data_IF_612427123511
#
_entry.id   IF_612427123511
#
_cell.length_a   1.000
_cell.length_b   1.000
_cell.length_c   1.000
_cell.angle_alpha   90.00
_cell.angle_beta   90.00
_cell.angle_gamma   90.00
#
_symmetry.space_group_name_H-M   'P 1'
#
loop_
_entity.id
_entity.type
_entity.pdbx_description
1 polymer ?
#
# COMPACT_ATOMS: atom_id res chain seq x y z
N UNK A 1 7.58 4.99 21.63
CA UNK A 1 7.20 5.91 20.86
C UNK A 1 7.62 7.00 20.21
N UNK A 2 7.76 7.10 18.46
CA UNK A 2 8.18 8.72 17.98
C UNK A 2 7.42 9.85 18.44
N UNK A 3 8.55 10.69 18.85
CA UNK A 3 8.27 11.71 19.28
C UNK A 3 7.60 12.43 18.70
N UNK A 4 6.29 13.10 18.70
CA UNK A 4 4.85 13.59 18.00
C UNK A 4 5.62 15.13 18.14
N UNK A 5 5.56 15.53 16.90
CA UNK A 5 6.11 17.15 17.02
C UNK A 5 4.34 17.71 16.82
N UNK A 6 4.26 19.17 17.76
CA UNK A 6 3.37 20.03 17.03
C UNK A 6 3.62 21.23 17.18
N UNK A 7 2.27 21.98 16.56
CA UNK A 7 2.67 23.39 15.74
C UNK A 7 3.17 24.23 16.65
N UNK A 8 2.91 24.40 17.82
CA UNK A 8 3.26 25.69 19.07
C UNK A 8 4.72 24.87 19.70
N UNK A 9 5.12 23.73 18.93
CA UNK A 9 6.73 23.38 19.40
C UNK A 9 7.51 24.90 18.85
N UNK A 10 8.11 25.01 19.97
CA UNK A 10 9.43 26.19 19.80
C UNK A 10 10.45 25.46 19.46
N UNK A 11 11.44 25.89 18.18
CA UNK A 11 12.84 25.68 18.17
C UNK A 11 13.88 26.21 19.15
N UNK A 12 14.74 25.39 19.77
CA UNK A 12 15.84 26.28 20.69
C UNK A 12 17.47 25.37 20.13
N UNK A 13 18.56 26.36 20.55
CA UNK A 13 19.96 26.10 20.44
C UNK A 13 20.23 26.64 21.49
N UNK A 14 21.11 25.64 22.24
CA UNK A 14 22.06 25.95 23.57
C UNK A 14 21.45 26.31 24.69
N UNK A 15 20.25 25.84 25.09
CA UNK A 15 18.80 26.67 25.76
C UNK A 15 18.26 27.21 25.69
N UNK A 16 18.77 28.16 24.15
CA UNK A 16 17.81 29.52 24.09
C UNK A 16 17.01 29.65 23.06
N UNK A 17 15.65 29.43 23.58
CA UNK A 17 14.23 29.25 23.00
C UNK A 17 13.96 30.29 21.66
N UNK A 18 13.89 29.72 20.80
CA UNK A 18 13.81 30.59 19.40
C UNK A 18 12.13 31.59 19.49
N UNK A 19 12.03 32.53 19.23
CA UNK A 19 10.46 33.06 19.00
C UNK A 19 9.56 32.21 18.09
N UNK A 20 9.96 31.80 17.28
CA UNK A 20 9.32 31.19 15.94
C UNK A 20 9.07 29.67 16.53
N UNK A 21 7.77 28.98 15.64
CA UNK A 21 7.57 27.52 16.59
C UNK A 21 7.41 26.77 14.88
N UNK A 22 7.44 25.65 15.15
CA UNK A 22 7.10 24.54 14.08
C UNK A 22 5.70 24.90 13.05
N UNK A 23 4.57 25.27 13.08
CA UNK A 23 4.00 25.82 13.03
C UNK A 23 4.03 26.83 11.82
N UNK A 24 5.01 27.91 12.10
CA UNK A 24 5.49 28.96 11.56
C UNK A 24 5.88 28.51 10.41
N UNK A 25 6.99 27.24 10.64
CA UNK A 25 7.87 26.80 9.68
C UNK A 25 6.94 25.88 8.86
N UNK A 26 6.31 25.37 9.16
CA UNK A 26 5.03 24.21 8.42
C UNK A 26 4.48 25.02 7.68
N UNK A 27 3.55 26.30 7.83
CA UNK A 27 3.04 27.80 6.89
C UNK A 27 3.77 27.93 5.63
N UNK A 28 5.54 28.12 6.12
CA UNK A 28 6.55 28.83 5.29
C UNK A 28 6.61 27.87 4.37
N UNK A 29 7.00 26.39 4.91
CA UNK A 29 7.43 25.10 3.88
C UNK A 29 6.54 24.51 2.76
N UNK A 30 5.05 24.94 3.04
CA UNK A 30 3.94 24.31 2.37
C UNK A 30 2.61 25.32 2.01
N UNK A 31 3.35 26.22 1.82
CA UNK A 31 2.77 27.67 1.55
C UNK A 31 2.36 27.78 -0.46
N UNK A 32 3.19 26.96 -0.85
CA UNK A 32 3.14 27.29 -2.27
C UNK A 32 2.80 25.60 -2.74
N UNK A 33 1.57 25.22 -3.03
CA UNK A 33 1.27 24.26 -3.46
C UNK A 33 1.03 23.83 -5.06
N UNK A 34 1.81 24.66 -5.86
CA UNK A 34 2.16 24.59 -7.38
C UNK A 34 3.54 23.96 -7.44
N UNK A 35 4.10 23.87 -6.41
CA UNK A 35 5.34 22.95 -6.25
C UNK A 35 5.33 21.56 -6.78
N UNK A 36 6.15 21.16 -7.63
CA UNK A 36 5.78 19.43 -7.63
C UNK A 36 5.65 18.51 -6.95
N UNK A 37 6.61 18.88 -5.64
CA UNK A 37 6.77 18.28 -4.70
C UNK A 37 5.69 17.73 -3.64
N UNK A 38 5.49 19.13 -3.09
CA UNK A 38 4.00 19.52 -2.24
C UNK A 38 2.59 19.02 -2.88
N UNK A 39 2.52 19.51 -4.39
CA UNK A 39 1.39 18.60 -4.80
C UNK A 39 1.15 17.34 -4.95
N UNK A 40 2.71 16.82 -5.31
CA UNK A 40 2.66 15.35 -5.03
C UNK A 40 2.35 14.68 -3.77
N UNK A 41 2.87 15.16 -2.16
CA UNK A 41 2.48 15.16 -1.05
C UNK A 41 0.87 15.60 -0.77
N UNK A 42 0.45 16.59 -1.48
CA UNK A 42 -0.84 16.84 -1.38
C UNK A 42 -1.92 15.30 -1.80
N UNK A 43 -1.71 15.06 -2.84
CA UNK A 43 -1.76 14.23 -3.93
C UNK A 43 -2.29 12.46 -2.84
N UNK A 44 -0.89 12.28 -2.72
CA UNK A 44 -0.77 10.98 -2.02
C UNK A 44 -1.59 11.46 -0.62
N UNK A 45 -1.93 12.48 0.38
CA UNK A 45 -2.51 11.95 1.42
C UNK A 45 -3.86 12.39 1.05
N UNK A 46 -4.86 12.88 -0.43
CA UNK A 46 -5.80 12.95 -0.42
C UNK A 46 -6.20 11.56 -0.67
N UNK A 47 -5.44 10.66 -1.36
CA UNK A 47 -6.24 9.47 -1.85
C UNK A 47 -5.60 8.36 -1.13
N UNK A 48 -4.83 8.64 -0.16
CA UNK A 48 -4.27 7.83 1.13
C UNK A 48 -5.59 7.85 1.92
N UNK A 49 -6.38 9.04 2.45
CA UNK A 49 -7.61 9.46 3.39
C UNK A 49 -8.91 9.19 2.46
N UNK A 50 -9.11 9.04 1.46
CA UNK A 50 -10.24 8.79 0.68
C UNK A 50 -10.57 7.25 0.51
N UNK A 51 -8.95 6.65 0.22
CA UNK A 51 -9.12 4.91 0.65
C UNK A 51 -9.63 4.51 1.82
N UNK A 52 -8.78 5.05 2.57
CA UNK A 52 -8.99 4.51 3.97
C UNK A 52 -10.65 4.80 4.50
N UNK A 53 -11.42 5.99 4.34
CA UNK A 53 -12.28 6.68 4.19
C UNK A 53 -13.11 5.31 3.81
N UNK A 54 -13.17 5.02 2.60
CA UNK A 54 -13.65 3.63 2.21
C UNK A 54 -13.50 2.20 1.41
N UNK A 55 -12.62 1.86 2.66
CA UNK A 55 -11.78 0.43 2.91
C UNK A 55 -12.85 -0.65 3.03
N UNK A 56 -14.07 -0.37 3.61
CA UNK A 56 -14.80 -1.03 3.23
C UNK A 56 -15.50 -2.06 2.48
N UNK A 57 -15.67 -0.76 1.55
CA UNK A 57 -15.89 -0.62 -0.32
C UNK A 57 -15.00 -1.68 -0.79
N UNK A 58 -13.54 -1.55 -0.51
CA UNK A 58 -12.62 -2.04 -1.50
C UNK A 58 -12.44 -3.85 -0.77
N UNK A 59 -11.94 -3.81 0.62
CA UNK A 59 -11.27 -5.03 0.97
C UNK A 59 -13.15 -5.98 2.02
N UNK A 60 -13.82 -5.82 2.11
CA UNK A 60 -14.88 -6.36 2.70
C UNK A 60 -14.94 -7.64 2.72
N UNK A 61 -15.23 -7.98 0.96
CA UNK A 61 -15.53 -8.75 0.87
C UNK A 61 -14.50 -10.09 0.49
N UNK A 62 -13.63 -9.88 0.41
CA UNK A 62 -11.76 -10.77 0.89
C UNK A 62 -11.61 -10.82 2.18
N UNK A 63 -12.07 -9.64 3.07
CA UNK A 63 -11.96 -10.47 4.24
C UNK A 63 -13.12 -11.17 5.17
N UNK A 64 -14.27 -11.33 4.35
CA UNK A 64 -15.22 -11.79 4.71
C UNK A 64 -14.84 -13.70 4.09
N UNK A 65 -14.32 -13.56 3.25
CA UNK A 65 -14.19 -14.91 2.33
C UNK A 65 -13.20 -15.74 2.74
N UNK A 66 -11.62 -14.61 2.91
CA UNK A 66 -10.80 -15.47 3.45
C UNK A 66 -10.22 -15.64 4.95
N UNK A 67 -11.58 -15.55 5.85
CA UNK A 67 -11.00 -15.26 6.85
C UNK A 67 -12.01 -15.30 8.01
N UNK A 68 -12.11 -15.54 9.02
CA UNK A 68 -13.30 -15.81 10.34
C UNK A 68 -13.50 -13.87 10.72
N UNK A 69 -12.35 -13.29 10.39
CA UNK A 69 -13.68 -12.11 11.14
C UNK A 69 -14.75 -11.00 10.23
N UNK A 70 -15.52 -10.83 10.90
CA UNK A 70 -16.55 -9.96 10.84
C UNK A 70 -16.55 -8.62 11.27
N UNK A 71 -15.81 -7.50 10.54
CA UNK A 71 -15.91 -6.56 11.23
C UNK A 71 -16.97 -5.94 11.01
N UNK A 72 -17.69 -4.89 12.14
CA UNK A 72 -18.70 -3.77 11.93
C UNK A 72 -18.33 -2.54 10.90
N UNK A 73 -19.40 -2.06 10.51
CA UNK A 73 -19.12 -1.00 9.43
C UNK A 73 -17.97 0.29 10.32
N UNK A 74 -17.07 0.83 9.26
CA UNK A 74 -15.64 1.49 9.46
C UNK A 74 -14.78 0.90 11.00
N UNK A 75 -14.73 0.03 10.88
CA UNK A 75 -14.37 -1.05 12.37
C UNK A 75 -12.28 -1.30 11.06
N UNK A 76 -12.92 -1.34 9.62
CA UNK A 76 -11.27 -1.53 9.12
C UNK A 76 -11.07 -0.08 8.92
N UNK A 77 -11.52 0.85 8.93
CA UNK A 77 -10.84 1.94 8.50
C UNK A 77 -10.52 2.75 9.70
N UNK A 78 -10.56 2.34 10.92
CA UNK A 78 -10.25 2.14 12.58
C UNK A 78 -8.87 1.58 12.91
N UNK A 79 -9.03 0.70 12.02
CA UNK A 79 -7.80 -0.34 12.23
C UNK A 79 -6.56 0.25 12.05
N UNK A 80 -6.45 0.72 10.67
CA UNK A 80 -5.85 1.86 9.80
C UNK A 80 -5.03 2.81 10.40
N UNK A 81 -5.76 3.72 10.80
CA UNK A 81 -5.99 5.06 11.70
C UNK A 81 -4.43 5.32 12.38
N UNK A 82 -4.44 4.45 13.30
CA UNK A 82 -2.60 4.09 13.99
C UNK A 82 -1.68 4.30 13.24
N UNK A 83 -1.36 3.70 12.02
CA UNK A 83 -0.35 3.26 11.52
C UNK A 83 -0.67 4.96 10.46
N UNK A 84 -1.73 5.43 9.79
CA UNK A 84 -1.80 6.32 9.10
C UNK A 84 -1.86 7.86 9.62
N UNK A 85 -1.97 7.97 10.42
CA UNK A 85 -1.87 9.16 11.27
C UNK A 85 -0.72 9.92 11.38
N UNK A 86 0.42 9.80 10.71
CA UNK A 86 1.38 10.39 10.11
C UNK A 86 1.80 9.54 8.91
N UNK A 87 2.59 10.45 7.85
CA UNK A 87 2.97 9.85 6.66
C UNK A 87 3.73 8.89 7.19
N UNK A 88 3.96 7.44 6.72
CA UNK A 88 4.41 6.20 7.22
C UNK A 88 6.14 6.90 6.52
N UNK A 89 7.16 6.61 7.05
CA UNK A 89 8.45 6.99 6.29
C UNK A 89 9.34 5.32 6.69
N UNK A 90 9.29 4.90 5.47
CA UNK A 90 10.23 3.49 5.45
C UNK A 90 9.47 2.56 5.05
N UNK A 91 8.13 2.61 4.99
CA UNK A 91 7.11 1.38 4.21
C UNK A 91 7.63 1.23 2.89
N UNK A 92 7.20 -0.11 2.51
CA UNK A 92 7.64 -0.50 1.17
C UNK A 92 6.42 0.29 0.32
N UNK A 93 5.44 0.69 0.49
CA UNK A 93 4.02 1.08 0.51
C UNK A 93 3.86 2.29 1.06
N UNK A 94 2.61 3.29 -0.27
CA UNK A 94 2.37 4.39 0.36
C UNK A 94 1.07 4.23 1.17
N UNK A 95 0.18 3.19 0.83
CA UNK A 95 -1.04 2.91 1.82
C UNK A 95 -0.56 1.35 1.58
N UNK A 96 -1.09 0.55 3.14
CA UNK A 96 -1.49 -1.03 3.36
C UNK A 96 -2.89 -1.12 3.79
N UNK A 97 -4.04 -1.41 3.28
CA UNK A 97 -5.17 -2.05 3.64
C UNK A 97 -5.26 -2.89 4.35
N UNK A 98 -6.51 -3.30 5.38
CA UNK A 98 -6.37 -4.31 6.38
C UNK A 98 -5.97 -5.89 4.70
N UNK A 99 -5.82 -7.16 5.50
CA UNK A 99 -5.41 -7.89 5.07
C UNK A 99 -4.22 -7.76 3.96
N UNK A 100 -3.56 -6.86 3.83
CA UNK A 100 -2.31 -6.98 3.11
C UNK A 100 -2.75 -6.12 1.57
N UNK A 101 -3.58 -5.90 1.43
CA UNK A 101 -4.35 -4.70 0.11
C UNK A 101 -2.89 -3.86 0.31
N UNK A 102 -1.71 -3.71 -0.63
CA UNK A 102 -0.64 -2.46 -0.51
C UNK A 102 -1.08 -1.97 -2.12
N UNK A 103 -0.90 -0.61 -1.78
CA UNK A 103 -1.09 0.30 -2.48
C UNK A 103 -0.15 1.09 -2.94
N UNK A 104 0.52 1.40 -4.08
CA UNK A 104 1.53 2.37 -4.46
C UNK A 104 0.81 3.42 -5.05
N UNK A 105 0.76 4.59 -4.52
CA UNK A 105 0.50 5.75 -5.01
C UNK A 105 1.74 7.03 -5.74
N UNK A 106 1.82 7.24 -6.59
CA UNK A 106 2.13 8.07 -7.65
C UNK A 106 1.72 9.62 -8.16
N UNK A 107 2.46 10.61 -8.49
CA UNK A 107 2.12 11.33 -9.27
C UNK A 107 2.83 11.68 -10.46
N UNK A 108 2.34 12.48 -11.36
CA UNK A 108 3.20 13.30 -12.23
C UNK A 108 2.24 14.93 -12.70
N UNK A 109 3.16 15.53 -13.08
CA UNK A 109 2.58 16.82 -13.95
C UNK A 109 3.66 16.45 -15.25
N UNK A 110 4.15 15.81 -15.46
CA UNK A 110 4.51 15.72 -17.16
C UNK A 110 4.69 14.08 -17.33
N UNK A 111 4.04 13.60 -18.63
CA UNK A 111 3.90 12.40 -18.86
C UNK A 111 4.78 11.79 -19.57
N UNK A 112 5.59 12.59 -20.22
CA UNK A 112 6.82 12.80 -20.93
C UNK A 112 7.99 12.02 -20.04
N UNK A 113 8.16 12.64 -19.05
CA UNK A 113 9.70 12.05 -18.02
C UNK A 113 8.95 11.09 -17.14
N UNK A 114 7.75 11.31 -16.74
CA UNK A 114 7.26 9.73 -15.71
C UNK A 114 7.45 8.50 -16.27
N UNK A 115 8.40 7.82 -14.89
CA UNK A 115 8.61 6.29 -15.57
C UNK A 115 8.32 5.84 -13.82
N UNK A 116 7.85 4.56 -13.66
CA UNK A 116 7.81 3.39 -12.34
C UNK A 116 8.76 2.93 -12.19
N UNK A 117 9.54 2.47 -11.41
CA UNK A 117 10.95 1.98 -11.46
C UNK A 117 10.49 0.44 -10.35
N UNK A 118 11.03 -0.82 -11.01
CA UNK A 118 11.00 -1.33 -9.90
C UNK A 118 11.77 -1.39 -8.87
N UNK A 119 11.84 -2.32 -7.35
CA UNK A 119 12.42 -1.67 -6.37
C UNK A 119 12.56 -3.30 -5.45
N UNK A 120 13.55 -2.59 -4.72
CA UNK A 120 13.90 -4.51 -3.83
C UNK A 120 12.79 -4.53 -3.26
N UNK A 121 12.30 -5.66 -3.05
CA UNK A 121 11.57 -6.36 -1.29
C UNK A 121 12.57 -6.31 -0.53
N UNK A 122 11.77 -5.49 0.59
CA UNK A 122 12.81 -5.79 2.07
C UNK A 122 12.38 -7.54 2.62
N UNK A 123 12.86 -8.06 2.94
CA UNK A 123 12.65 -9.28 3.47
C UNK A 123 13.23 -9.35 5.01
N UNK A 124 11.88 -8.70 5.84
CA UNK A 124 11.58 -8.53 7.28
C UNK A 124 12.22 -9.63 8.20
N UNK A 125 11.90 -11.01 7.84
CA UNK A 125 12.99 -12.33 8.90
C UNK A 125 14.23 -11.93 8.78
N UNK A 126 15.50 -11.60 7.68
CA UNK A 126 16.68 -10.94 7.95
C UNK A 126 17.12 -9.70 7.47
N UNK A 127 16.02 -8.80 8.05
CA UNK A 127 16.15 -7.71 7.88
C UNK A 127 17.27 -6.69 6.87
N UNK A 128 16.43 -7.73 5.56
CA UNK A 128 17.91 -7.38 4.00
C UNK A 128 16.90 -7.18 3.10
N UNK A 129 17.26 -6.30 2.20
CA UNK A 129 17.14 -6.13 0.68
C UNK A 129 17.18 -7.36 -0.34
N UNK A 130 15.96 -8.21 -1.06
CA UNK A 130 16.09 -8.72 -1.81
C UNK A 130 17.04 -8.23 -3.47
N UNK A 131 17.93 -8.89 -3.66
CA UNK A 131 18.64 -8.25 -5.25
C UNK A 131 17.80 -8.09 -6.09
N UNK A 132 17.00 -9.07 -6.10
CA UNK A 132 15.91 -8.89 -7.10
C UNK A 132 14.83 -7.77 -7.35
N UNK A 133 14.63 -7.12 -7.92
CA UNK A 133 14.22 -5.80 -8.05
C UNK A 133 12.05 -6.36 -8.95
N UNK A 134 11.06 -5.73 -8.48
CA UNK A 134 10.11 -6.51 -8.69
C UNK A 134 8.70 -4.94 -9.02
N UNK A 135 7.86 -4.78 -8.90
CA UNK A 135 6.94 -3.92 -8.27
C UNK A 135 6.45 -4.88 -7.17
N UNK A 136 6.66 -4.15 -5.89
CA UNK A 136 6.08 -5.03 -5.09
C UNK A 136 4.85 -4.79 -4.34
N UNK A 137 3.97 -3.66 -5.03
CA UNK A 137 2.51 -3.24 -4.60
C UNK A 137 1.50 -4.15 -5.16
N UNK A 138 0.67 -4.85 -4.58
CA UNK A 138 -0.18 -5.27 -5.44
C UNK A 138 -1.14 -4.58 -6.23
N UNK A 139 -1.52 -2.92 -6.41
CA UNK A 139 -1.93 -2.16 -6.99
C UNK A 139 -1.62 -0.85 -6.97
N UNK A 140 -1.06 -0.28 -8.16
CA UNK A 140 -0.30 1.27 -8.18
C UNK A 140 -1.43 1.93 -9.24
N UNK A 141 -1.76 3.51 -7.74
CA UNK A 141 -2.20 4.25 -8.60
C UNK A 141 -1.17 5.55 -9.33
N UNK A 142 -1.36 6.08 -10.64
CA UNK A 142 -0.96 7.40 -11.45
C UNK A 142 -2.00 8.43 -11.11
N UNK A 143 -1.62 9.25 -10.47
CA UNK A 143 -2.29 10.71 -10.49
C UNK A 143 -1.43 11.49 -11.48
N UNK A 144 -2.18 11.93 -12.37
CA UNK A 144 -1.59 12.89 -13.22
C UNK A 144 -2.49 14.32 -13.01
N UNK A 145 -1.37 15.33 -12.84
CA UNK A 145 -2.15 16.96 -12.78
C UNK A 145 -1.11 17.49 -13.42
N UNK A 146 -1.88 18.10 -14.53
CA UNK A 146 -0.48 18.30 -15.38
C UNK A 146 -0.91 20.06 -15.39
N UNK A 147 -1.79 20.69 -15.06
CA UNK A 147 -2.16 21.94 -14.95
C UNK A 147 -2.08 22.11 -13.49
N UNK A 148 -1.59 23.49 -13.47
CA UNK A 148 -1.59 24.13 -11.88
C UNK A 148 -2.64 24.17 -10.81
N UNK A 149 -3.19 23.70 -10.03
CA UNK A 149 -4.65 23.35 -9.23
C UNK A 149 -5.17 24.89 -9.12
N UNK A 150 -6.70 24.91 -9.18
CA UNK A 150 -7.05 26.03 -9.08
C UNK A 150 -7.25 26.33 -7.68
N UNK A 151 -6.78 27.64 -7.04
CA UNK A 151 -6.95 28.24 -5.38
C UNK A 151 -7.87 29.29 -5.52
N UNK A 152 -9.32 28.62 -4.87
CA UNK A 152 -9.79 29.53 -4.45
C UNK A 152 -10.04 29.60 -3.00
N UNK A 153 -11.07 31.36 -2.49
CA UNK A 153 -11.05 31.17 -0.71
C UNK A 153 -11.64 30.43 -0.08
N UNK A 154 -11.99 29.16 -0.84
CA UNK A 154 -12.88 28.24 0.38
C UNK A 154 -12.53 26.79 -0.11
N UNK A 155 -11.72 26.97 -1.63
CA UNK A 155 -11.30 24.95 -2.23
C UNK A 155 -9.77 25.55 -2.82
N UNK A 156 -9.36 24.40 -2.74
CA UNK A 156 -8.45 23.58 -4.19
C UNK A 156 -9.57 22.67 -4.99
N UNK A 157 -9.26 23.23 -6.16
CA UNK A 157 -10.00 22.17 -7.27
C UNK A 157 -9.20 21.75 -7.56
N UNK A 158 -9.13 20.12 -7.99
CA UNK A 158 -8.26 19.16 -8.33
C UNK A 158 -9.47 18.55 -9.64
N UNK A 159 -10.07 18.63 -10.05
CA UNK A 159 -10.97 18.30 -11.16
C UNK A 159 -10.69 17.61 -12.33
N UNK A 160 -9.78 18.36 -12.45
CA UNK A 160 -8.50 18.12 -13.96
C UNK A 160 -7.56 16.82 -13.36
N UNK A 161 -7.65 16.54 -12.54
CA UNK A 161 -6.74 15.39 -12.07
C UNK A 161 -7.34 13.70 -12.55
N UNK A 162 -6.41 13.09 -13.63
CA UNK A 162 -6.83 11.87 -14.01
C UNK A 162 -6.08 11.03 -13.14
N UNK A 163 -6.74 9.79 -13.16
CA UNK A 163 -5.76 8.25 -12.50
C UNK A 163 -5.96 7.21 -13.38
N UNK A 164 -4.84 6.45 -12.82
CA UNK A 164 -4.44 5.71 -13.88
C UNK A 164 -4.01 4.33 -12.52
N UNK A 165 -4.95 3.37 -12.96
CA UNK A 165 -4.70 2.48 -11.56
C UNK A 165 -4.54 0.67 -12.41
N UNK A 166 -3.63 0.13 -12.25
CA UNK A 166 -2.88 -1.08 -12.75
C UNK A 166 -2.70 -2.40 -11.21
N UNK A 167 -2.93 -3.16 -11.59
CA UNK A 167 -2.39 -4.23 -10.69
C UNK A 167 -0.89 -4.71 -10.71
N UNK A 168 -0.08 -5.07 -9.57
CA UNK A 168 1.45 -5.15 -9.84
C UNK A 168 1.26 -6.41 -10.65
N UNK A 169 0.71 -7.57 -10.82
CA UNK A 169 0.20 -8.99 -12.17
C UNK A 169 0.49 -8.44 -13.13
N UNK A 170 -0.83 -7.15 -13.54
CA UNK A 170 -0.42 -6.73 -14.68
C UNK A 170 0.81 -6.43 -15.29
N UNK A 171 1.46 -5.19 -14.72
CA UNK A 171 2.98 -5.52 -14.33
C UNK A 171 3.37 -6.42 -14.50
N UNK A 172 3.62 -7.06 -14.15
CA UNK A 172 4.85 -8.36 -13.97
C UNK A 172 4.65 -8.99 -15.41
N UNK A 173 3.22 -9.13 -15.82
CA UNK A 173 2.57 -9.77 -17.36
C UNK A 173 3.29 -8.80 -18.50
N UNK A 174 3.85 -7.45 -18.50
CA UNK A 174 3.62 -6.56 -19.30
C UNK A 174 5.15 -5.60 -19.17
N UNK A 175 5.85 -5.82 -18.31
CA UNK A 175 7.13 -5.47 -18.03
C UNK A 175 8.06 -6.34 -17.58
N UNK A 176 8.22 -7.50 -18.52
CA UNK A 176 9.49 -8.68 -18.10
C UNK A 176 10.70 -8.43 -17.95
N UNK A 177 11.38 -9.27 -17.45
CA UNK A 177 13.21 -8.93 -17.10
C UNK A 177 13.26 -8.99 -18.56
N UNK A 178 14.70 -7.90 -19.14
CA UNK A 178 15.29 -7.30 -18.18
C UNK A 178 14.92 -5.63 -17.71
N UNK A 179 13.87 -6.01 -18.25
CA UNK A 179 13.47 -4.25 -18.51
C UNK A 179 13.21 -3.88 -16.51
N UNK A 180 13.71 -2.48 -16.36
CA UNK A 180 13.71 -2.13 -14.64
C UNK A 180 12.17 -1.64 -14.40
N UNK A 181 11.77 -0.88 -15.72
CA UNK A 181 10.84 0.41 -15.25
C UNK A 181 9.62 0.28 -16.56
N UNK A 182 8.81 0.96 -16.14
CA UNK A 182 7.35 1.18 -17.22
C UNK A 182 7.68 2.56 -17.15
N UNK A 183 7.42 3.07 -18.64
CA UNK A 183 7.14 4.56 -18.67
C UNK A 183 5.81 4.93 -19.38
N UNK A 184 5.21 5.99 -19.19
CA UNK A 184 3.60 6.63 -18.97
C UNK A 184 2.90 5.96 -19.83
N UNK A 185 3.46 6.07 -21.12
CA UNK A 185 2.78 5.15 -22.57
C UNK A 185 2.33 3.69 -22.37
N UNK A 186 3.37 3.21 -21.96
CA UNK A 186 2.90 1.58 -21.60
C UNK A 186 2.21 0.98 -20.21
N UNK A 187 2.57 1.80 -19.29
CA UNK A 187 1.95 1.86 -18.39
C UNK A 187 0.18 2.86 -18.41
N UNK A 188 -0.51 3.72 -19.03
CA UNK A 188 -1.43 4.08 -19.24
C UNK A 188 -2.41 3.19 -20.12
N UNK A 189 -1.79 2.29 -21.15
CA UNK A 189 -1.87 1.46 -22.15
C UNK A 189 -2.69 0.39 -21.23
N UNK A 190 -2.28 -0.12 -20.83
CA UNK A 190 -2.34 -1.59 -19.62
C UNK A 190 -2.86 -1.25 -18.17
N UNK A 191 -3.02 0.14 -17.49
CA UNK A 191 -4.00 0.73 -16.84
C UNK A 191 -5.37 1.09 -17.01
N UNK A 192 -6.61 1.14 -16.14
CA UNK A 192 -7.92 1.59 -16.22
C UNK A 192 -7.50 2.79 -15.85
N UNK A 193 -8.11 3.71 -16.87
CA UNK A 193 -7.91 4.99 -16.56
C UNK A 193 -9.57 6.08 -15.79
N UNK A 194 -9.63 6.23 -15.08
CA UNK A 194 -11.06 7.02 -14.67
C UNK A 194 -10.84 8.52 -13.76
N UNK A 195 -11.95 9.01 -13.10
CA UNK A 195 -11.98 10.23 -12.70
C UNK A 195 -12.06 9.61 -10.97
N UNK A 196 -11.83 10.90 -10.28
CA UNK A 196 -11.39 10.85 -8.67
C UNK A 196 -12.93 10.44 -7.97
N UNK A 197 -14.36 10.29 -8.47
CA UNK A 197 -15.00 9.28 -8.52
C UNK A 197 -15.35 7.70 -8.41
N UNK A 198 -14.54 7.64 -9.42
CA UNK A 198 -14.86 6.35 -9.72
C UNK A 198 -13.30 5.16 -9.31
N UNK A 199 -12.30 5.79 -8.42
CA UNK A 199 -11.49 5.85 -7.75
C UNK A 199 -11.62 4.41 -7.14
N UNK A 200 -12.24 4.32 -6.24
CA UNK A 200 -13.18 3.28 -4.93
C UNK A 200 -13.53 1.87 -6.17
N UNK A 201 -14.78 2.31 -6.73
CA UNK A 201 -15.12 0.90 -7.77
C UNK A 201 -13.99 0.37 -8.64
N UNK A 202 -13.21 1.12 -9.19
CA UNK A 202 -12.11 0.54 -9.94
C UNK A 202 -11.19 -0.17 -9.26
N UNK A 203 -10.74 0.61 -7.80
CA UNK A 203 -9.41 -0.40 -7.38
C UNK A 203 -10.26 -2.13 -6.93
N UNK A 204 -11.66 -1.88 -6.35
CA UNK A 204 -12.52 -2.49 -5.96
C UNK A 204 -12.31 -4.14 -6.77
N UNK A 205 -12.81 -3.36 -8.19
CA UNK A 205 -13.04 -4.27 -9.59
C UNK A 205 -11.53 -5.19 -9.76
N UNK A 206 -10.35 -4.00 -9.77
CA UNK A 206 -8.80 -5.03 -9.57
C UNK A 206 -8.70 -5.89 -8.86
N UNK A 207 -9.30 -5.24 -7.87
CA UNK A 207 -9.19 -6.15 -6.10
C UNK A 207 -9.82 -7.48 -5.70
N UNK A 208 -11.23 -7.18 -6.92
CA UNK A 208 -12.27 -8.59 -7.15
C UNK A 208 -11.55 -9.49 -8.02
N UNK A 209 -10.73 -9.42 -8.87
CA UNK A 209 -10.37 -9.84 -10.34
C UNK A 209 -9.23 -11.14 -9.55
N UNK A 210 -8.52 -10.39 -9.02
CA UNK A 210 -7.42 -10.94 -8.15
C UNK A 210 -7.68 -11.92 -7.01
N UNK A 211 -8.88 -11.41 -6.28
CA UNK A 211 -9.45 -12.13 -5.79
C UNK A 211 -10.31 -13.77 -6.14
N UNK A 212 -10.92 -13.57 -6.78
CA UNK A 212 -11.66 -14.69 -7.57
C UNK A 212 -10.56 -15.87 -8.10
N UNK A 213 -9.68 -14.90 -8.95
CA UNK A 213 -8.75 -15.58 -9.12
C UNK A 213 -8.02 -16.51 -8.20
N UNK A 214 -7.75 -15.83 -7.23
CA UNK A 214 -7.16 -16.47 -5.91
C UNK A 214 -8.45 -18.01 -5.14
N UNK A 215 -9.20 -17.35 -5.11
CA UNK A 215 -10.01 -18.37 -4.78
C UNK A 215 -10.57 -19.91 -5.59
N UNK A 216 -10.07 -19.38 -7.10
CA UNK A 216 -10.14 -20.84 -7.84
C UNK A 216 -8.74 -21.80 -7.22
N UNK A 217 -7.84 -21.00 -6.61
CA UNK A 217 -6.39 -22.07 -6.57
C UNK A 217 -6.56 -22.77 -4.70
N UNK A 218 -7.30 -21.80 -4.39
CA UNK A 218 -7.89 -22.53 -3.02
C UNK A 218 -8.82 -23.97 -2.88
N UNK A 219 -8.76 -24.41 -1.66
CA UNK A 219 -9.99 -25.85 -1.59
C UNK A 219 -11.66 -25.25 -1.31
N UNK A 220 -12.51 -25.33 -1.63
CA UNK A 220 -13.50 -24.42 -1.56
C UNK A 220 -13.65 -24.34 0.48
N UNK A 221 -14.17 -22.61 0.46
CA UNK A 221 -14.46 -22.30 2.02
C UNK A 221 -13.65 -22.73 2.64
N UNK A 222 -12.10 -22.56 2.26
CA UNK A 222 -10.80 -22.30 2.82
C UNK A 222 -10.99 -20.51 3.69
N UNK A 223 -10.28 -20.49 4.87
CA UNK A 223 -10.37 -19.79 5.44
C UNK A 223 -8.93 -19.16 6.27
N UNK A 224 -8.53 -18.24 6.78
CA UNK A 224 -7.07 -18.39 7.23
C UNK A 224 -7.29 -18.45 8.85
N UNK A 225 -6.95 -19.64 9.65
CA UNK A 225 -6.70 -19.85 10.54
C UNK A 225 -5.90 -19.07 12.08
N UNK A 226 -7.02 -18.62 13.21
CA UNK A 226 -6.43 -17.46 13.48
C UNK A 226 -5.48 -18.79 15.12
N UNK A 227 -4.30 -18.12 15.09
CA UNK A 227 -3.78 -18.66 16.27
C UNK A 227 -4.70 -18.25 17.76
N UNK A 228 -4.43 -19.35 18.37
CA UNK A 228 -5.62 -19.22 19.77
C UNK A 228 -4.90 -18.28 20.30
N UNK A 229 -4.14 -17.84 20.69
CA UNK A 229 -3.33 -16.52 21.28
C UNK A 229 -3.16 -15.42 20.69
N UNK A 230 -4.20 -14.89 19.67
CA UNK A 230 -4.05 -13.82 18.54
C UNK A 230 -4.02 -12.48 19.42
N UNK A 231 -3.14 -11.89 19.15
CA UNK A 231 -2.59 -10.84 19.51
C UNK A 231 -2.53 -9.54 17.92
N UNK A 232 -2.84 -8.33 18.12
CA UNK A 232 -2.70 -7.39 17.27
C UNK A 232 -1.22 -6.87 16.49
N UNK A 233 -0.11 -7.67 17.01
CA UNK A 233 0.91 -7.53 16.61
C UNK A 233 1.54 -8.68 15.79
N UNK A 234 0.65 -9.44 15.63
CA UNK A 234 0.54 -10.89 14.60
C UNK A 234 0.36 -10.36 13.06
N UNK A 235 1.25 -10.98 12.19
CA UNK A 235 1.37 -10.77 10.72
C UNK A 235 1.43 -12.03 9.90
N UNK A 236 0.75 -12.07 9.33
CA UNK A 236 0.82 -13.73 8.33
C UNK A 236 1.62 -13.29 7.11
N UNK A 237 1.90 -14.37 7.23
CA UNK A 237 3.54 -14.35 6.20
C UNK A 237 3.86 -15.29 5.34
N UNK A 238 3.83 -15.62 4.43
CA UNK A 238 3.87 -16.87 3.39
C UNK A 238 5.63 -16.64 2.98
N UNK A 239 6.69 -17.25 3.46
CA UNK A 239 8.09 -17.46 3.57
C UNK A 239 8.33 -18.48 2.98
N UNK A 240 9.55 -18.21 1.96
CA UNK A 240 9.90 -18.98 0.77
C UNK A 240 11.33 -19.63 1.75
N UNK A 241 11.54 -20.97 1.67
CA UNK A 241 12.44 -21.81 1.98
C UNK A 241 12.83 -22.51 1.07
N UNK A 242 14.03 -22.92 0.29
CA UNK A 242 14.28 -24.23 -0.04
C UNK A 242 13.32 -24.50 -1.17
N UNK A 243 13.16 -23.68 -1.96
CA UNK A 243 12.07 -23.99 -3.25
C UNK A 243 10.70 -24.08 -2.69
N UNK A 244 10.39 -23.85 -1.32
CA UNK A 244 9.18 -24.02 -0.75
C UNK A 244 8.71 -22.75 -0.26
N UNK A 245 7.11 -22.47 -0.67
CA UNK A 245 6.32 -21.14 0.55
C UNK A 245 5.41 -21.61 1.49
N UNK A 246 5.77 -21.36 2.57
CA UNK A 246 4.72 -21.74 3.85
C UNK A 246 4.09 -20.49 4.41
N UNK A 247 3.34 -20.85 5.06
CA UNK A 247 2.24 -19.85 5.69
C UNK A 247 2.25 -20.07 7.13
N UNK A 248 2.67 -18.80 7.69
CA UNK A 248 2.56 -18.86 9.15
C UNK A 248 2.39 -17.52 9.68
N UNK A 249 1.82 -17.35 10.94
CA UNK A 249 1.39 -16.31 11.77
C UNK A 249 2.89 -16.03 12.46
N UNK A 250 3.27 -14.73 12.43
CA UNK A 250 4.71 -14.08 12.96
C UNK A 250 3.87 -13.28 13.81
N UNK A 251 4.80 -13.04 15.31
CA UNK A 251 4.90 -12.35 15.97
C UNK A 251 5.60 -10.86 16.04
N UNK A 252 5.48 -9.93 15.84
CA UNK A 252 5.95 -8.29 15.36
C UNK A 252 6.53 -7.64 17.18
N UNK A 253 8.02 -7.16 16.42
CA UNK A 253 7.88 -6.39 17.32
C UNK A 253 9.38 -5.86 17.59
N UNK A 254 10.52 -5.14 17.89
CA UNK A 254 11.86 -4.37 18.28
C UNK A 254 12.62 -5.55 17.82
N UNK A 255 12.51 -6.23 16.45
CA UNK A 255 13.92 -7.30 16.23
C UNK A 255 13.10 -8.22 15.31
N UNK A 256 14.04 -9.55 15.13
CA UNK A 256 13.30 -10.69 14.10
C UNK A 256 12.25 -11.16 14.42
N UNK A 257 11.80 -11.44 13.96
CA UNK A 257 10.29 -12.58 13.64
C UNK A 257 10.84 -13.50 14.02
N UNK A 258 9.74 -13.84 15.14
CA UNK A 258 9.51 -15.07 15.78
C UNK A 258 8.73 -16.16 16.80
N UNK A 259 8.31 -16.91 17.22
CA UNK A 259 7.43 -17.61 17.69
C UNK A 259 6.47 -17.92 16.02
N UNK A 260 6.56 -18.60 15.29
CA UNK A 260 5.61 -18.88 14.12
C UNK A 260 4.73 -19.77 14.64
N UNK A 261 3.17 -19.91 14.33
CA UNK A 261 2.12 -20.60 14.24
C UNK A 261 1.51 -20.67 12.68
N UNK A 262 1.90 -22.06 12.43
CA UNK A 262 1.58 -22.26 11.21
C UNK A 262 0.42 -22.37 10.66
N UNK A 263 -0.07 -21.76 9.79
CA UNK A 263 -1.16 -21.65 8.65
C UNK A 263 -1.22 -22.49 7.41
N UNK A 264 -2.12 -23.50 7.94
CA UNK A 264 -2.86 -24.79 7.09
C UNK A 264 -3.47 -24.27 5.25
N UNK A 265 -2.62 -23.16 4.55
CA UNK A 265 -2.94 -22.84 3.68
C UNK A 265 -3.21 -24.39 2.86
N UNK A 266 -4.70 -24.21 2.15
CA UNK A 266 -5.32 -25.52 1.42
C UNK A 266 -5.13 -24.69 0.11
N UNK A 267 -4.49 -25.46 -1.11
CA UNK A 267 -4.11 -25.44 -2.35
C UNK A 267 -5.06 -26.66 -2.95
N UNK A 268 -6.09 -26.24 -4.10
CA UNK A 268 -6.40 -27.55 -4.95
C UNK A 268 -5.18 -28.09 -5.66
N UNK A 269 -5.50 -29.42 -5.68
CA UNK A 269 -4.41 -30.44 -6.10
C UNK A 269 -4.26 -29.82 -7.49
N UNK A 270 -2.56 -29.99 -7.52
CA UNK A 270 -2.25 -29.33 -8.54
C UNK A 270 -1.78 -27.84 -9.42
N UNK A 271 -2.41 -27.34 -8.24
CA UNK A 271 -2.34 -25.36 -7.77
C UNK A 271 -0.59 -25.30 -7.73
N UNK A 272 -0.24 -24.27 -8.61
CA UNK A 272 1.37 -23.84 -8.35
C UNK A 272 0.83 -22.24 -8.06
N UNK A 273 0.64 -21.72 -6.85
CA UNK A 273 0.45 -20.50 -6.79
C UNK A 273 2.17 -19.75 -6.91
N UNK A 274 1.80 -18.78 -7.42
CA UNK A 274 2.78 -17.71 -6.82
C UNK A 274 3.00 -16.77 -6.34
N UNK A 275 3.93 -15.89 -5.81
CA UNK A 275 4.03 -14.77 -4.82
C UNK A 275 2.87 -14.11 -4.59
N UNK A 276 2.31 -13.37 -5.71
CA UNK A 276 1.03 -12.47 -5.82
C UNK A 276 -0.60 -13.34 -5.13
N UNK A 277 -0.36 -14.65 -5.98
CA UNK A 277 -1.19 -15.54 -4.86
C UNK A 277 -1.28 -15.59 -3.74
N UNK A 278 -0.09 -15.28 -3.37
CA UNK A 278 0.07 -15.60 -1.72
C UNK A 278 -0.51 -14.18 -0.88
N UNK A 279 0.11 -13.10 -1.58
CA UNK A 279 -0.85 -11.92 -0.75
C UNK A 279 -1.98 -11.70 -1.21
N UNK A 280 -2.39 -12.38 -2.35
CA UNK A 280 -3.90 -11.88 -2.57
C UNK A 280 -4.34 -12.62 -1.54
N UNK A 281 -4.60 -13.94 -0.94
CA UNK A 281 -4.79 -14.44 0.51
C UNK A 281 -5.02 -13.70 1.79
N UNK A 282 -4.00 -12.49 1.15
CA UNK A 282 -3.63 -11.80 2.79
C UNK A 282 -2.43 -12.29 3.32
N UNK A 283 -1.36 -12.64 2.73
CA UNK A 283 0.14 -12.85 3.59
C UNK A 283 0.56 -11.92 2.78
N UNK A 284 1.57 -11.42 3.90
CA UNK A 284 3.07 -10.63 2.60
C UNK A 284 3.98 -11.96 2.86
N UNK A 285 4.34 -11.53 1.42
CA UNK A 285 5.24 -12.27 0.48
C UNK A 285 6.66 -12.14 1.23
N UNK A 286 7.53 -13.62 1.75
CA UNK A 286 8.85 -13.33 2.20
C UNK A 286 9.62 -14.14 1.51
N UNK A 287 10.16 -13.15 0.82
CA UNK A 287 11.07 -14.11 -0.46
C UNK A 287 12.47 -14.85 0.11
N UNK A 288 13.17 -15.60 -0.37
CA UNK A 288 13.90 -16.26 0.20
C UNK A 288 15.37 -15.63 -0.46
N UNK A 289 16.39 -15.12 0.26
CA UNK A 289 17.76 -13.95 0.17
C UNK A 289 18.52 -15.16 0.26
#
# INVERSE_FOLDING_TARGET
MSPKVTRDLKFSFDNQRLAYDVGEFWDWAFSNITTPVIRGVMIEFILARHLIDHVDDIVLGRVLDLTHQVPLPGQLAKSLAPFYSNQPHGDVFDLQLTWGVTIEIKSTSNRENWRLNKTCRWNMAKDKNKVEKVFPAQYYILAVVEKDPEVSVTHLNLSEAEFYLCSGRTLDINVEAPQKSVGFKKFSEISVRCGFSELVPVLHELQRQEHERVRNLLVPRWKQSRPPSFHSNFMPLAVEANGKVTGAWYQGGSGALSNPTAIDVRWVDGANPDWRDWEAVGFKYEPEI
#
